data_IF_607414607422
#
_entry.id   IF_607414607422
#
_cell.length_a   1.000
_cell.length_b   1.000
_cell.length_c   1.000
_cell.angle_alpha   90.00
_cell.angle_beta   90.00
_cell.angle_gamma   90.00
#
_symmetry.space_group_name_H-M   'P 1'
#
loop_
_entity.id
_entity.type
_entity.pdbx_description
1 polymer ?
#
# COMPACT_ATOMS: atom_id res chain seq x y z
N UNK A 1 -16.90 9.70 21.83
CA UNK A 1 -15.71 9.82 21.30
C UNK A 1 -14.61 10.91 21.58
N UNK A 2 -13.72 10.21 22.06
CA UNK A 2 -12.31 11.41 23.04
C UNK A 2 -12.15 12.07 21.18
N UNK A 3 -12.04 13.05 21.52
CA UNK A 3 -11.98 13.97 19.91
C UNK A 3 -10.22 14.41 20.90
N UNK A 4 -9.13 13.21 19.50
CA UNK A 4 -8.31 13.24 19.03
C UNK A 4 -7.60 14.55 19.14
N UNK A 5 -6.83 14.77 19.57
CA UNK A 5 -6.06 16.22 20.15
C UNK A 5 -5.37 16.52 18.63
N UNK A 6 -4.86 17.51 18.27
CA UNK A 6 -4.11 17.89 16.91
C UNK A 6 -3.28 17.30 17.00
N UNK A 7 -2.56 16.46 16.42
CA UNK A 7 -1.04 16.18 16.09
C UNK A 7 -0.48 16.90 14.56
N UNK A 8 0.10 18.19 14.72
CA UNK A 8 0.74 18.63 13.53
C UNK A 8 1.81 17.90 13.40
N UNK A 9 2.56 17.52 14.29
CA UNK A 9 4.00 16.31 14.14
C UNK A 9 3.42 15.15 13.39
N UNK A 10 2.83 14.91 13.50
CA UNK A 10 2.69 13.21 13.05
C UNK A 10 2.09 13.31 11.60
N UNK A 11 2.53 12.09 11.15
CA UNK A 11 2.13 11.50 9.95
C UNK A 11 1.43 10.96 9.60
N UNK A 12 0.26 10.75 9.28
CA UNK A 12 -0.86 9.79 9.40
C UNK A 12 -0.08 8.72 8.01
N UNK A 13 -0.21 7.21 8.26
CA UNK A 13 0.42 6.61 7.70
C UNK A 13 -0.91 5.51 7.22
N UNK A 14 -1.61 5.63 6.03
CA UNK A 14 -2.86 5.08 5.50
C UNK A 14 -3.14 4.49 4.32
N UNK A 15 -3.35 2.69 4.77
CA UNK A 15 -3.83 1.59 3.61
C UNK A 15 -4.91 2.23 2.88
N UNK A 16 -5.31 2.20 1.73
CA UNK A 16 -6.42 2.05 0.87
C UNK A 16 -6.64 0.62 0.98
N UNK A 17 -7.56 0.03 1.28
CA UNK A 17 -7.78 -1.13 1.40
C UNK A 17 -9.14 -1.86 1.16
N UNK A 18 -9.88 -2.53 0.36
CA UNK A 18 -11.37 -3.33 -0.05
C UNK A 18 -11.09 -4.20 1.03
N UNK A 19 -12.29 -4.63 1.62
CA UNK A 19 -12.58 -5.96 2.41
C UNK A 19 -12.30 -7.06 1.22
N UNK A 20 -10.99 -7.76 2.20
CA UNK A 20 -10.38 -9.33 1.39
C UNK A 20 -11.23 -10.27 1.72
N UNK A 21 -12.95 -9.80 0.66
CA UNK A 21 -13.67 -11.26 0.48
C UNK A 21 -13.48 -12.35 -0.74
N UNK A 22 -13.81 -13.16 -0.48
CA UNK A 22 -14.28 -13.80 -2.13
C UNK A 22 -14.56 -13.72 -2.95
N UNK A 23 -14.10 -13.59 -4.03
CA UNK A 23 -14.50 -13.21 -5.57
C UNK A 23 -14.38 -11.54 -5.80
N UNK A 24 -14.00 -11.07 -4.34
CA UNK A 24 -14.58 -9.58 -4.48
C UNK A 24 -12.97 -8.57 -4.31
N UNK A 25 -11.83 -9.12 -4.35
CA UNK A 25 -10.37 -8.10 -4.15
C UNK A 25 -9.56 -9.41 -5.35
N UNK A 26 -8.57 -9.01 -5.50
CA UNK A 26 -7.17 -9.91 -6.59
C UNK A 26 -7.99 -10.71 -7.54
N UNK A 27 -9.20 -10.43 -7.99
CA UNK A 27 -9.84 -11.13 -9.07
C UNK A 27 -8.96 -11.69 -10.46
N UNK A 28 -7.58 -10.45 -10.53
CA UNK A 28 -7.00 -10.64 -11.48
C UNK A 28 -5.64 -11.58 -11.53
N UNK A 29 -5.69 -11.79 -10.45
CA UNK A 29 -4.81 -13.16 -9.71
C UNK A 29 -5.14 -14.66 -9.83
N UNK A 30 -6.42 -14.45 -10.69
CA UNK A 30 -6.98 -15.92 -10.93
C UNK A 30 -7.53 -16.15 -12.19
N UNK A 31 -6.62 -16.84 -12.94
CA UNK A 31 -5.62 -17.88 -12.51
C UNK A 31 -4.28 -16.97 -12.18
N UNK A 32 -3.40 -17.46 -11.51
CA UNK A 32 -3.38 -18.84 -10.73
C UNK A 32 -3.62 -18.97 -9.61
N UNK A 33 -3.92 -18.29 -8.81
CA UNK A 33 -5.08 -18.35 -7.55
C UNK A 33 -6.25 -19.03 -8.10
N UNK A 34 -6.91 -19.75 -6.65
CA UNK A 34 -8.40 -19.84 -6.63
C UNK A 34 -9.17 -18.57 -6.14
N UNK A 35 -10.60 -18.01 -6.30
CA UNK A 35 -10.74 -16.83 -5.48
C UNK A 35 -10.67 -16.45 -4.12
N UNK A 36 -10.64 -17.75 -3.52
CA UNK A 36 -10.37 -18.11 -2.29
C UNK A 36 -9.16 -17.93 -1.58
N UNK A 37 -8.23 -18.08 -2.36
CA UNK A 37 -6.49 -18.10 -2.47
C UNK A 37 -5.97 -16.70 -2.33
N UNK A 38 -6.77 -15.82 -3.16
CA UNK A 38 -6.80 -14.23 -3.77
C UNK A 38 -7.28 -13.87 -2.57
N UNK A 39 -8.27 -13.92 -2.07
CA UNK A 39 -8.85 -13.41 -0.61
C UNK A 39 -8.16 -13.23 -0.01
N UNK A 40 -7.34 -14.87 0.87
CA UNK A 40 -6.38 -14.84 1.73
C UNK A 40 -4.98 -13.75 1.80
N UNK A 41 -4.98 -14.22 0.61
CA UNK A 41 -3.61 -13.46 -0.09
C UNK A 41 -3.45 -11.41 0.03
N UNK A 42 -4.28 -11.18 -0.70
CA UNK A 42 -5.10 -10.10 0.47
C UNK A 42 -4.98 -9.60 1.77
N UNK A 43 -5.40 -10.25 2.29
CA UNK A 43 -5.45 -10.45 3.90
C UNK A 43 -4.22 -10.48 4.75
N UNK A 44 -3.15 -11.20 3.88
CA UNK A 44 -1.66 -11.50 4.26
C UNK A 44 -1.13 -10.07 3.87
N UNK A 45 -1.39 -9.73 2.94
CA UNK A 45 -0.90 -8.35 2.31
C UNK A 45 -1.47 -6.90 3.18
N UNK A 46 -2.40 -6.95 3.78
CA UNK A 46 -2.48 -5.96 4.76
C UNK A 46 -2.15 -6.17 5.95
N UNK A 47 -1.83 -7.57 6.56
CA UNK A 47 -1.22 -7.64 7.27
C UNK A 47 0.51 -6.95 7.98
N UNK A 48 0.88 -7.52 6.14
CA UNK A 48 2.37 -7.03 6.33
C UNK A 48 2.37 -5.90 5.98
N UNK A 49 1.84 -4.48 5.45
CA UNK A 49 1.76 -3.37 5.35
C UNK A 49 1.65 -2.43 6.60
N UNK A 50 0.14 -3.16 7.45
CA UNK A 50 0.18 -2.23 8.53
C UNK A 50 1.09 -2.89 9.51
N UNK A 51 1.69 -3.98 10.17
CA UNK A 51 2.81 -4.30 10.64
C UNK A 51 4.07 -3.47 10.08
N UNK A 52 4.44 -3.21 9.08
CA UNK A 52 5.61 -2.20 8.38
C UNK A 52 4.97 -0.73 8.82
N UNK A 53 3.87 -0.39 8.60
CA UNK A 53 3.49 0.84 9.19
C UNK A 53 3.72 0.95 11.22
N UNK A 54 3.48 -0.33 11.39
CA UNK A 54 3.77 -0.07 13.04
C UNK A 54 5.50 0.60 13.15
N UNK A 55 6.43 -0.33 12.36
CA UNK A 55 7.52 -0.44 12.67
C UNK A 55 8.49 1.07 12.31
N UNK A 56 7.62 1.48 11.16
CA UNK A 56 7.52 3.18 11.13
C UNK A 56 7.25 4.15 12.28
N UNK A 57 6.32 3.67 12.99
CA UNK A 57 5.51 4.19 13.74
C UNK A 57 6.52 4.40 15.26
N UNK A 58 7.39 3.29 15.47
CA UNK A 58 8.41 3.49 16.05
C UNK A 58 9.74 4.10 15.99
N UNK A 59 10.63 4.55 14.72
CA UNK A 59 10.81 5.32 13.98
C UNK A 59 10.84 7.18 14.36
N UNK A 60 9.40 7.07 13.69
CA UNK A 60 9.11 8.35 13.36
C UNK A 60 7.98 9.10 13.88
N UNK A 61 7.45 10.58 13.90
CA UNK A 61 6.39 10.47 14.49
C UNK A 61 5.17 10.23 13.57
N UNK A 62 4.71 8.83 13.59
CA UNK A 62 3.68 8.71 12.55
C UNK A 62 2.31 7.67 13.55
N UNK A 63 0.94 7.63 12.70
CA UNK A 63 0.20 6.81 13.51
C UNK A 63 -0.16 5.81 11.71
N UNK A 64 -0.66 5.00 12.17
CA UNK A 64 -1.48 3.74 11.45
C UNK A 64 -2.99 3.92 11.32
N UNK A 65 -3.12 3.78 10.03
CA UNK A 65 -4.71 3.37 9.92
C UNK A 65 -4.67 2.47 8.53
N UNK A 66 -6.18 1.84 8.33
CA UNK A 66 -6.67 1.51 7.08
C UNK A 66 -8.21 2.58 6.29
N UNK A 67 -7.90 2.78 5.36
CA UNK A 67 -9.03 3.89 4.96
C UNK A 67 -10.02 2.28 4.01
N UNK A 68 -10.73 2.26 4.52
CA UNK A 68 -11.32 0.64 4.40
C UNK A 68 -12.77 1.07 3.45
N UNK A 69 -13.13 -0.12 1.99
CA UNK A 69 -14.11 -0.23 2.05
C UNK A 69 -14.68 -1.61 1.67
N UNK A 70 -16.08 -2.35 1.78
CA UNK A 70 -17.18 -1.67 1.36
C UNK A 70 -17.16 -0.46 2.98
N UNK A 71 -18.47 0.29 3.59
CA UNK A 71 -18.90 0.45 4.91
C UNK A 71 -19.56 -1.01 5.23
N UNK A 72 -19.43 -1.28 6.34
CA UNK A 72 -19.66 -2.26 7.35
C UNK A 72 -18.84 -3.63 6.96
N UNK A 73 -17.89 -3.36 7.13
CA UNK A 73 -16.44 -3.70 7.22
C UNK A 73 -15.72 -4.20 8.43
N UNK A 74 -16.17 -2.93 9.00
CA UNK A 74 -15.27 -2.84 10.07
C UNK A 74 -14.30 -4.03 10.86
N UNK A 75 -15.62 -4.96 11.73
CA UNK A 75 -15.06 -5.98 12.11
C UNK A 75 -14.20 -7.17 12.02
N UNK A 76 -14.44 -7.35 9.90
CA UNK A 76 -13.54 -7.91 9.48
C UNK A 76 -11.60 -7.07 9.84
N UNK A 77 -11.75 -6.06 9.23
CA UNK A 77 -10.89 -5.04 9.65
C UNK A 77 -10.25 -5.44 11.16
N UNK A 78 -11.04 -4.74 12.13
CA UNK A 78 -10.42 -4.79 13.36
C UNK A 78 -9.98 -6.41 14.31
N UNK A 79 -10.89 -7.29 13.53
CA UNK A 79 -9.58 -8.87 13.65
C UNK A 79 -8.52 -8.94 12.51
N UNK A 80 -8.23 -8.38 11.64
CA UNK A 80 -7.39 -8.65 10.61
C UNK A 80 -5.98 -8.09 10.77
N UNK A 81 -5.95 -6.99 11.75
CA UNK A 81 -4.88 -6.32 12.19
C UNK A 81 -4.90 -6.08 13.16
N UNK A 82 -3.56 -5.32 13.59
CA UNK A 82 -3.38 -4.52 15.18
C UNK A 82 -4.15 -3.91 15.82
N UNK A 83 -4.51 -3.77 16.76
CA UNK A 83 -5.31 -2.76 17.43
C UNK A 83 -5.02 -1.15 17.53
N UNK A 84 -3.85 -1.15 17.57
CA UNK A 84 -2.69 0.56 16.98
C UNK A 84 -3.01 0.93 15.98
N UNK A 85 -3.60 -0.15 14.95
CA UNK A 85 -4.07 0.43 13.66
C UNK A 85 -5.61 0.71 13.50
N UNK A 86 -5.49 2.38 13.17
CA UNK A 86 -7.34 3.13 13.26
C UNK A 86 -8.03 2.62 12.21
N UNK A 87 -8.90 2.42 12.18
CA UNK A 87 -10.00 2.36 11.05
C UNK A 87 -10.05 3.98 11.07
N UNK A 88 -10.86 4.06 9.20
CA UNK A 88 -11.17 5.29 8.52
C UNK A 88 -11.77 4.91 7.69
N UNK A 89 -13.23 5.13 7.79
CA UNK A 89 -14.41 4.67 7.13
C UNK A 89 -14.72 5.45 6.04
N UNK A 90 -15.30 4.47 4.73
CA UNK A 90 -15.11 5.85 3.71
C UNK A 90 -16.28 6.37 3.47
N UNK A 91 -16.17 7.78 2.68
CA UNK A 91 -16.76 8.30 2.76
C UNK A 91 -17.69 7.99 1.14
N UNK A 92 -16.99 8.09 -0.15
CA UNK A 92 -17.56 7.87 -1.22
C UNK A 92 -17.16 6.63 -2.23
N UNK A 93 -17.15 6.47 -3.68
CA UNK A 93 -17.44 5.74 -3.80
C UNK A 93 -16.38 5.93 -5.26
N UNK A 94 -15.29 5.63 -5.70
CA UNK A 94 -14.05 5.96 -6.79
C UNK A 94 -12.96 6.35 -6.28
N UNK A 95 -11.96 5.66 -6.78
CA UNK A 95 -10.42 5.78 -6.50
C UNK A 95 -9.86 7.04 -5.97
N UNK A 96 -9.88 8.25 -6.62
CA UNK A 96 -9.46 9.56 -6.59
C UNK A 96 -10.46 10.22 -5.50
N UNK A 97 -11.77 10.30 -5.48
CA UNK A 97 -12.75 10.70 -4.79
C UNK A 97 -12.25 9.64 -3.18
N UNK A 98 -11.86 8.47 -3.31
CA UNK A 98 -11.63 7.91 -2.14
C UNK A 98 -10.16 8.45 -1.39
N UNK A 99 -9.06 8.73 -1.96
CA UNK A 99 -7.75 9.24 -2.13
C UNK A 99 -7.88 10.62 -1.51
N UNK A 100 -8.72 11.17 -2.07
CA UNK A 100 -9.16 13.09 -1.69
C UNK A 100 -9.57 13.16 -0.39
N UNK A 101 -10.39 12.10 0.00
CA UNK A 101 -11.52 12.30 1.44
C UNK A 101 -10.38 11.35 2.42
N UNK A 102 -9.66 10.78 2.24
CA UNK A 102 -8.96 10.22 3.00
C UNK A 102 -8.16 11.06 3.43
N UNK A 103 -7.30 11.86 2.56
CA UNK A 103 -6.60 13.06 3.14
C UNK A 103 -7.38 13.97 3.69
N UNK A 104 -8.59 14.61 2.98
CA UNK A 104 -9.48 15.69 4.07
C UNK A 104 -9.47 15.21 5.77
N UNK A 105 -9.80 13.98 5.59
CA UNK A 105 -9.88 13.63 7.23
C UNK A 105 -8.85 13.37 8.02
N UNK A 106 -7.96 12.39 7.50
CA UNK A 106 -6.91 12.51 8.20
C UNK A 106 -6.03 14.02 8.32
N UNK A 107 -6.08 14.73 7.46
CA UNK A 107 -5.51 15.97 7.49
C UNK A 107 -6.38 16.82 8.62
N UNK A 108 -7.66 16.49 8.60
CA UNK A 108 -8.91 17.40 9.04
C UNK A 108 -9.22 16.86 10.62
N UNK A 109 -8.38 15.63 10.63
CA UNK A 109 -8.12 15.47 12.50
C UNK A 109 -7.22 15.99 13.31
N UNK A 110 -6.48 16.98 12.40
CA UNK A 110 -5.05 17.76 13.07
C UNK A 110 -3.50 17.18 12.94
N UNK A 111 -3.62 15.59 12.39
CA UNK A 111 -2.12 15.68 11.71
C UNK A 111 -1.74 16.15 10.62
N UNK A 112 -0.30 16.61 10.46
CA UNK A 112 0.33 17.71 9.76
C UNK A 112 0.78 17.03 8.58
N UNK A 113 0.58 15.77 8.19
CA UNK A 113 0.85 14.87 6.83
C UNK A 113 -0.19 14.00 7.16
N UNK A 114 -0.14 13.68 5.60
CA UNK A 114 -1.59 12.05 5.73
C UNK A 114 -0.27 11.13 4.34
N UNK A 115 0.10 10.00 4.36
CA UNK A 115 0.82 9.50 3.43
C UNK A 115 -0.57 8.65 3.10
N UNK A 116 -1.22 8.24 1.60
CA UNK A 116 -2.10 7.09 1.49
C UNK A 116 -0.77 6.01 0.40
N UNK A 117 -1.23 4.71 0.98
CA UNK A 117 -0.61 3.66 0.29
C UNK A 117 -1.60 2.37 -0.24
N UNK A 118 -1.15 2.00 -1.32
CA UNK A 118 -1.97 1.05 -1.92
C UNK A 118 -2.48 -0.28 -1.13
N UNK A 119 -3.11 -1.23 -1.47
CA UNK A 119 -3.10 -2.80 -0.42
C UNK A 119 -2.20 -3.76 -1.70
N UNK A 120 -1.47 -3.65 -2.13
CA UNK A 120 -1.12 -4.19 -3.10
C UNK A 120 0.55 -4.10 -3.55
N UNK A 121 1.52 -3.58 -2.19
CA UNK A 121 2.72 -3.55 -2.33
C UNK A 121 3.06 -3.75 -1.09
N UNK A 122 3.16 -5.54 -0.64
CA UNK A 122 3.32 -5.96 0.88
C UNK A 122 4.62 -6.14 1.17
N UNK A 123 5.59 -5.59 0.17
CA UNK A 123 7.05 -5.82 0.43
C UNK A 123 7.64 -4.47 0.47
N UNK A 124 6.51 -3.39 0.23
CA UNK A 124 7.06 -2.26 -0.17
C UNK A 124 8.32 -1.52 1.20
N UNK A 125 9.42 -1.08 1.10
CA UNK A 125 10.53 -1.14 2.11
C UNK A 125 10.30 0.03 2.81
N UNK A 126 10.28 -0.55 4.22
CA UNK A 126 10.23 0.38 5.05
C UNK A 126 11.08 1.56 5.29
N UNK A 127 12.23 1.90 4.56
CA UNK A 127 13.04 2.78 4.20
C UNK A 127 12.21 4.00 3.66
N UNK A 128 11.29 3.26 2.28
CA UNK A 128 10.83 4.11 1.15
C UNK A 128 9.68 4.78 2.22
N UNK A 129 8.75 4.22 3.44
CA UNK A 129 8.08 4.71 3.78
C UNK A 129 8.36 5.95 4.84
N UNK A 130 9.61 5.43 5.46
CA UNK A 130 10.61 6.70 6.38
C UNK A 130 10.67 7.78 5.32
N UNK A 131 11.46 7.65 4.32
CA UNK A 131 11.74 8.85 3.41
C UNK A 131 10.13 9.32 2.69
N UNK A 132 8.93 8.60 2.84
CA UNK A 132 7.70 9.51 2.30
C UNK A 132 7.66 10.75 3.92
N UNK A 133 7.61 10.12 4.93
CA UNK A 133 7.76 10.82 6.23
C UNK A 133 8.22 11.71 6.70
N UNK A 134 9.82 11.43 6.11
CA UNK A 134 10.08 12.59 6.63
C UNK A 134 10.50 13.70 5.14
N UNK A 135 10.37 13.36 3.98
CA UNK A 135 10.24 14.54 2.96
C UNK A 135 8.86 15.49 3.58
N UNK A 136 7.78 15.37 4.35
CA UNK A 136 6.76 16.17 4.47
C UNK A 136 6.94 16.62 5.71
N UNK A 137 7.94 16.37 6.50
CA UNK A 137 8.30 17.23 7.96
C UNK A 137 8.83 18.53 7.58
N UNK A 138 9.90 19.06 6.75
CA UNK A 138 10.36 20.27 6.32
C UNK A 138 9.07 21.10 5.86
N UNK A 139 9.34 22.28 6.61
CA UNK A 139 8.12 23.83 6.20
C UNK A 139 7.86 23.81 4.85
N UNK A 140 6.84 24.39 4.39
CA UNK A 140 6.02 24.63 3.28
C UNK A 140 5.30 23.07 2.55
N UNK A 141 4.53 24.21 1.48
CA UNK A 141 4.07 22.67 0.83
C UNK A 141 4.51 21.87 -0.13
N UNK A 142 3.91 20.53 -0.10
CA UNK A 142 4.53 19.50 -1.45
C UNK A 142 3.44 18.05 -1.22
N UNK A 143 3.73 18.12 -2.54
CA UNK A 143 3.14 16.39 -2.57
C UNK A 143 4.82 15.29 -2.68
N UNK A 144 4.62 14.12 -2.11
CA UNK A 144 5.55 12.93 -2.21
C UNK A 144 5.04 12.02 -3.10
N UNK A 145 5.33 11.55 -4.09
CA UNK A 145 5.24 10.63 -4.87
C UNK A 145 5.82 9.61 -4.78
N UNK A 146 5.21 8.25 -4.53
CA UNK A 146 5.88 6.68 -5.00
C UNK A 146 5.60 5.99 -5.63
N UNK A 147 6.25 6.19 -7.22
CA UNK A 147 5.67 6.01 -8.91
C UNK A 147 5.36 4.15 -8.50
N UNK A 148 4.71 3.08 -9.23
CA UNK A 148 4.31 2.01 -8.93
C UNK A 148 4.79 1.74 -10.81
N UNK A 149 5.53 0.24 -11.00
CA UNK A 149 6.50 -0.38 -12.04
C UNK A 149 5.46 0.11 -13.19
N UNK A 150 3.89 0.19 -12.86
CA UNK A 150 2.48 0.06 -13.85
C UNK A 150 2.43 1.04 -14.52
N UNK A 151 2.95 2.13 -13.56
CA UNK A 151 2.71 3.78 -14.13
C UNK A 151 1.99 4.60 -13.09
N UNK A 152 1.19 4.00 -12.29
CA UNK A 152 0.63 4.31 -11.54
C UNK A 152 1.54 4.90 -10.00
N UNK A 153 0.68 4.68 -9.02
CA UNK A 153 1.64 5.36 -7.82
C UNK A 153 1.28 4.32 -6.78
N UNK A 154 2.26 3.75 -5.88
CA UNK A 154 1.74 2.84 -4.43
C UNK A 154 1.67 3.97 -3.88
N UNK A 155 2.12 4.91 -3.42
CA UNK A 155 2.12 5.77 -2.15
C UNK A 155 2.17 7.63 -2.75
N UNK A 156 0.86 8.20 -2.44
CA UNK A 156 0.75 10.09 -2.72
C UNK A 156 0.92 10.39 -1.13
N UNK A 157 1.74 11.33 -0.49
CA UNK A 157 1.97 12.12 0.21
C UNK A 157 1.44 13.73 0.28
N UNK A 158 0.82 13.87 1.46
CA UNK A 158 0.29 15.25 1.26
C UNK A 158 0.08 15.88 2.65
N UNK A 159 0.28 17.25 2.78
CA UNK A 159 0.67 18.31 3.37
C UNK A 159 -0.83 18.87 3.85
N UNK A 160 -1.53 19.38 2.50
CA UNK A 160 -2.83 19.67 2.37
C UNK A 160 -3.50 18.82 1.22
N UNK A 161 -5.26 19.34 0.99
CA UNK A 161 -5.84 18.26 0.51
C UNK A 161 -5.80 19.04 -1.09
N UNK A 162 -5.41 18.69 -1.83
CA UNK A 162 -5.09 19.12 -3.58
C UNK A 162 -5.99 18.44 -3.76
N UNK A 163 -7.35 18.95 -4.11
CA UNK A 163 -7.97 18.56 -4.90
C UNK A 163 -7.92 17.97 -6.30
N UNK A 164 -7.13 19.13 -7.01
CA UNK A 164 -6.93 19.36 -8.35
C UNK A 164 -5.45 18.28 -8.76
N UNK A 165 -4.97 17.72 -7.84
CA UNK A 165 -4.50 16.19 -8.18
C UNK A 165 -4.90 15.32 -8.36
N UNK A 166 -5.92 15.04 -8.10
CA UNK A 166 -7.34 13.89 -8.59
C UNK A 166 -7.98 14.16 -9.28
N UNK A 167 -8.17 15.45 -9.80
CA UNK A 167 -9.07 15.79 -11.02
C UNK A 167 -8.86 15.62 -12.22
N UNK A 168 -9.30 14.68 -13.52
CA UNK A 168 -8.77 14.78 -15.00
C UNK A 168 -7.46 13.47 -14.87
N UNK A 169 -7.83 12.77 -14.25
CA UNK A 169 -7.00 11.56 -13.84
C UNK A 169 -7.74 10.34 -14.70
N UNK A 170 -7.07 9.61 -15.50
CA UNK A 170 -7.72 8.62 -16.36
C UNK A 170 -7.11 7.19 -15.28
N UNK A 171 -7.69 6.77 -14.15
CA UNK A 171 -7.65 6.48 -13.11
C UNK A 171 -7.30 4.92 -13.72
N UNK A 172 -6.59 3.56 -13.31
CA UNK A 172 -6.43 2.49 -13.59
C UNK A 172 -5.48 2.40 -14.96
N UNK A 173 -4.73 2.90 -15.41
CA UNK A 173 -3.88 3.05 -16.62
C UNK A 173 -2.71 3.44 -16.25
N UNK A 174 -1.54 3.50 -17.18
CA UNK A 174 0.12 3.36 -17.16
C UNK A 174 0.16 5.03 -16.79
N UNK A 175 -1.14 5.66 -17.41
CA UNK A 175 -0.66 7.70 -17.20
C UNK A 175 -1.09 8.13 -15.75
N UNK A 176 -1.28 7.36 -14.73
CA UNK A 176 -1.67 8.04 -13.36
C UNK A 176 -0.92 8.67 -12.92
N UNK A 177 0.78 8.25 -12.49
CA UNK A 177 1.80 9.17 -12.05
C UNK A 177 2.25 10.43 -13.16
N UNK A 178 2.25 10.07 -14.01
CA UNK A 178 2.45 11.27 -15.42
C UNK A 178 1.50 12.36 -14.96
N UNK A 179 0.16 12.03 -15.31
CA UNK A 179 -1.36 12.96 -15.18
C UNK A 179 -1.07 13.70 -13.76
N UNK A 180 -0.79 13.19 -12.48
CA UNK A 180 -0.58 13.52 -11.51
C UNK A 180 0.58 14.51 -11.05
N UNK A 181 1.59 14.23 -11.69
CA UNK A 181 2.63 15.11 -11.65
C UNK A 181 2.11 16.36 -12.88
N UNK A 182 1.55 15.86 -13.55
CA UNK A 182 1.28 17.41 -14.76
C UNK A 182 0.49 18.05 -13.58
N UNK A 183 -0.91 17.58 -12.78
CA UNK A 183 -1.33 18.01 -12.08
C UNK A 183 -0.75 18.92 -10.76
N UNK A 184 0.06 18.19 -10.13
CA UNK A 184 0.99 18.97 -9.50
C UNK A 184 1.99 20.54 -10.28
N UNK A 185 2.55 20.43 -10.79
CA UNK A 185 2.83 21.47 -11.87
C UNK A 185 1.78 22.42 -12.39
N UNK A 186 0.77 22.03 -12.69
CA UNK A 186 -0.31 23.15 -12.77
C UNK A 186 -0.82 23.85 -11.49
N UNK A 187 -0.59 23.88 -10.39
CA UNK A 187 -1.03 24.47 -9.53
C UNK A 187 0.42 24.74 -8.55
N UNK A 188 1.85 24.79 -9.24
CA UNK A 188 3.09 25.31 -8.60
C UNK A 188 2.97 24.74 -7.44
N UNK A 189 2.53 23.57 -6.98
CA UNK A 189 3.13 22.76 -6.04
C UNK A 189 4.61 21.56 -6.17
N UNK A 190 5.38 22.03 -5.14
CA UNK A 190 6.61 20.80 -5.26
C UNK A 190 6.56 19.74 -5.10
N UNK A 191 7.42 18.59 -5.97
CA UNK A 191 7.09 17.28 -5.98
C UNK A 191 8.35 16.63 -5.70
N UNK A 192 8.24 15.86 -4.65
CA UNK A 192 9.05 14.97 -4.11
C UNK A 192 9.10 13.32 -4.77
N UNK A 193 9.58 12.68 -5.59
CA UNK A 193 9.30 11.26 -6.05
C UNK A 193 10.57 10.42 -5.27
N UNK A 194 9.85 9.44 -4.79
CA UNK A 194 10.51 8.24 -4.20
C UNK A 194 11.10 7.20 -5.83
N UNK A 195 11.53 5.93 -4.84
CA UNK A 195 12.41 5.26 -5.61
C UNK A 195 10.93 4.43 -6.19
N UNK A 196 11.08 3.86 -7.05
CA UNK A 196 10.03 2.80 -7.61
C UNK A 196 9.98 1.52 -7.19
N UNK A 197 8.51 1.18 -7.23
CA UNK A 197 8.63 -0.08 -6.41
C UNK A 197 7.03 -0.82 -7.28
N UNK A 198 7.02 -1.91 -6.66
CA UNK A 198 5.84 -2.70 -7.87
C UNK A 198 4.82 -3.09 -6.97
N UNK A 199 3.47 -3.42 -6.90
CA UNK A 199 2.55 -3.68 -7.05
C UNK A 199 1.61 -5.30 -7.82
N UNK A 200 1.38 -5.93 -6.96
CA UNK A 200 0.77 -7.27 -7.41
C UNK A 200 -0.76 -7.45 -7.49
N UNK A 201 -1.12 -7.22 -8.85
CA UNK A 201 -2.11 -7.22 -9.73
C UNK A 201 -2.76 -8.00 -10.55
N UNK A 202 -1.70 -9.07 -10.82
CA UNK A 202 -1.79 -10.06 -11.90
C UNK A 202 -0.22 -11.51 -11.74
N UNK A 203 -0.34 -12.35 -12.65
CA UNK A 203 0.20 -13.27 -12.60
C UNK A 203 1.82 -13.15 -12.93
N UNK A 204 1.68 -11.86 -13.53
CA UNK A 204 3.66 -11.47 -13.69
C UNK A 204 4.05 -10.80 -12.32
N UNK A 205 3.22 -10.25 -11.98
CA UNK A 205 3.73 -9.47 -10.54
C UNK A 205 3.41 -10.28 -9.32
N UNK A 206 2.51 -11.00 -9.35
CA UNK A 206 2.65 -12.88 -8.45
C UNK A 206 4.20 -13.37 -8.57
N UNK A 207 4.49 -13.28 -9.54
CA UNK A 207 5.76 -14.42 -9.82
C UNK A 207 6.69 -13.48 -9.07
N UNK A 208 7.15 -12.44 -9.25
CA UNK A 208 8.02 -11.45 -8.88
C UNK A 208 7.62 -11.35 -7.34
N UNK A 209 6.75 -11.07 -6.85
CA UNK A 209 6.42 -11.21 -5.48
C UNK A 209 7.10 -12.51 -5.02
N UNK A 210 6.83 -13.73 -5.51
CA UNK A 210 7.40 -15.25 -5.51
C UNK A 210 8.80 -15.37 -5.61
N UNK A 211 9.02 -14.63 -6.87
CA UNK A 211 10.58 -14.77 -6.64
C UNK A 211 11.41 -13.58 -5.24
N UNK A 212 10.91 -13.05 -5.22
CA UNK A 212 11.42 -11.90 -3.97
C UNK A 212 11.18 -12.31 -3.06
N UNK A 213 10.39 -12.98 -2.14
CA UNK A 213 9.76 -13.40 -1.22
C UNK A 213 10.76 -14.92 -0.99
N UNK A 214 11.18 -15.60 -1.51
CA UNK A 214 11.34 -16.75 -1.94
C UNK A 214 13.19 -16.65 -2.13
N UNK A 215 13.45 -16.44 -2.97
CA UNK A 215 14.83 -16.10 -3.19
C UNK A 215 15.66 -14.95 -3.35
N UNK A 216 15.65 -13.38 -2.63
CA UNK A 216 15.59 -12.19 -2.43
C UNK A 216 15.51 -11.59 -3.93
N UNK A 217 14.69 -12.30 -5.17
CA UNK A 217 15.14 -11.70 -6.44
C UNK A 217 13.99 -10.40 -6.59
N UNK A 218 14.37 -9.45 -6.78
CA UNK A 218 13.52 -8.21 -6.84
C UNK A 218 13.14 -7.99 -8.46
N UNK A 219 11.86 -7.51 -9.27
CA UNK A 219 12.05 -6.90 -10.60
C UNK A 219 12.78 -5.60 -10.28
N UNK A 220 13.44 -5.72 -11.99
CA UNK A 220 14.18 -4.99 -12.45
C UNK A 220 13.47 -3.33 -12.25
N UNK A 221 14.15 -2.34 -11.28
CA UNK A 221 13.93 -1.16 -11.45
C UNK A 221 13.59 -1.18 -9.37
N UNK A 222 13.55 -2.00 -9.00
CA UNK A 222 13.15 -2.09 -7.62
C UNK A 222 14.74 -2.18 -7.00
N UNK A 223 15.58 -1.11 -6.57
CA UNK A 223 17.01 -1.50 -6.30
C UNK A 223 16.79 -1.66 -4.27
N UNK A 224 15.89 -1.44 -3.67
CA UNK A 224 15.93 -1.05 -2.23
C UNK A 224 15.77 -2.32 -1.64
N UNK A 225 16.08 -2.97 -0.85
CA UNK A 225 15.60 -4.29 -0.35
C UNK A 225 14.13 -4.17 0.50
N UNK A 226 13.51 -4.97 -0.01
CA UNK A 226 11.93 -5.12 0.57
C UNK A 226 11.70 -5.43 1.83
N UNK A 227 10.61 -5.50 2.59
CA UNK A 227 9.72 -5.37 3.72
C UNK A 227 9.88 -6.66 3.64
N UNK A 228 10.08 -7.73 4.98
CA UNK A 228 10.21 -9.10 4.61
C UNK A 228 8.43 -9.59 4.00
N UNK A 229 7.55 -9.08 4.53
CA UNK A 229 6.42 -9.58 4.60
C UNK A 229 5.87 -11.09 5.23
N UNK A 230 6.02 -11.37 6.28
CA UNK A 230 5.98 -12.59 7.08
C UNK A 230 4.76 -13.42 6.65
N UNK A 231 3.76 -12.67 6.88
CA UNK A 231 2.55 -13.42 6.30
C UNK A 231 2.33 -13.74 5.10
N UNK A 232 2.47 -12.72 4.19
CA UNK A 232 2.65 -13.21 2.58
C UNK A 232 3.37 -14.09 2.28
N UNK A 233 4.66 -13.85 2.63
CA UNK A 233 5.49 -15.37 2.98
C UNK A 233 5.00 -16.68 3.24
N UNK A 234 4.89 -16.87 4.46
CA UNK A 234 4.09 -18.09 5.26
C UNK A 234 3.27 -19.04 4.15
N UNK A 235 2.33 -17.61 3.77
CA UNK A 235 1.16 -18.08 2.91
C UNK A 235 1.91 -18.66 1.81
N UNK A 236 2.49 -18.03 1.02
CA UNK A 236 2.69 -18.02 -0.35
C UNK A 236 3.63 -20.20 -0.35
N UNK A 237 4.34 -19.91 0.78
CA UNK A 237 5.11 -21.10 1.16
C UNK A 237 4.19 -22.23 1.46
N UNK A 238 3.22 -22.11 2.20
CA UNK A 238 2.08 -22.66 2.27
C UNK A 238 1.05 -23.29 0.72
N UNK A 239 0.91 -22.70 -0.47
CA UNK A 239 0.46 -22.49 -1.71
C UNK A 239 1.16 -23.56 -2.18
N UNK A 240 2.73 -23.35 -1.94
CA UNK A 240 3.64 -23.83 -2.94
C UNK A 240 4.07 -25.65 -2.73
N UNK A 241 3.86 -25.74 -1.44
CA UNK A 241 3.82 -27.04 -0.84
C UNK A 241 2.74 -27.72 -0.83
N UNK A 242 1.54 -27.26 -0.96
CA UNK A 242 0.29 -28.09 -1.54
C UNK A 242 0.25 -28.08 -3.08
N UNK A 243 1.14 -28.15 -3.84
CA UNK A 243 1.45 -28.62 -5.15
C UNK A 243 1.45 -27.44 -6.20
N UNK A 244 1.13 -26.02 -5.83
CA UNK A 244 0.80 -24.79 -6.56
C UNK A 244 2.40 -24.70 -7.28
N UNK A 245 3.36 -25.06 -6.77
CA UNK A 245 4.68 -24.51 -7.53
C UNK A 245 4.61 -24.18 -9.08
N UNK A 246 4.04 -25.10 -10.13
CA UNK A 246 3.87 -25.14 -11.32
C UNK A 246 3.25 -24.32 -11.63
N UNK A 247 1.69 -23.58 -10.93
CA UNK A 247 0.75 -23.09 -11.08
C UNK A 247 1.73 -21.19 -11.00
N UNK A 248 2.32 -21.23 -10.44
CA UNK A 248 3.02 -19.73 -10.19
C UNK A 248 4.24 -19.71 -11.53
N UNK A 249 4.76 -20.47 -12.01
CA UNK A 249 5.50 -20.67 -13.09
C UNK A 249 7.21 -20.48 -12.05
N UNK A 250 7.06 -20.89 -11.05
CA UNK A 250 8.30 -20.70 -10.10
C UNK A 250 9.31 -21.72 -9.88
N UNK A 251 9.22 -22.85 -10.99
CA UNK A 251 10.10 -23.96 -10.81
C UNK A 251 11.32 -24.18 -11.16
N UNK A 252 11.60 -24.51 -9.92
CA UNK A 252 13.35 -24.40 -9.57
C UNK A 252 13.98 -23.33 -8.94
N UNK A 253 12.87 -22.42 -8.28
CA UNK A 253 13.55 -21.89 -7.26
C UNK A 253 13.67 -22.76 -6.07
N UNK A 254 14.63 -22.76 -5.35
CA UNK A 254 15.21 -23.57 -4.65
C UNK A 254 14.73 -22.78 -2.99
N UNK A 255 13.43 -23.56 -2.49
CA UNK A 255 13.26 -23.02 -1.36
C UNK A 255 14.66 -23.31 -0.10
N UNK A 256 15.13 -22.61 0.52
CA UNK A 256 15.90 -22.35 1.64
C UNK A 256 14.95 -23.20 2.19
N UNK A 257 15.06 -24.68 2.94
CA UNK A 257 14.67 -25.14 4.24
C UNK A 257 14.97 -24.11 5.22
N UNK A 258 14.22 -23.54 5.96
CA UNK A 258 14.26 -23.29 6.86
C UNK A 258 14.39 -24.36 7.94
N UNK A 259 15.65 -24.63 8.32
CA UNK A 259 15.63 -26.04 9.62
C UNK A 259 15.43 -25.31 10.47
N UNK A 260 13.98 -25.97 11.40
CA UNK A 260 13.52 -26.12 12.70
C UNK A 260 14.45 -25.16 13.87
#
# INVERSE_FOLDING_TARGET
>A
MSVDQPRPDVCALAVMAKAPRNGEVKTRLVPPLELEEAAILSACFLRDITANFLAVCESVPASGFIAYSPPGSEALFSELVHPRIRLLPPRRIGLGHSLLHAAEDLLGVGHGAACLVNADSPTLPTSILLEAVEALRPPGDRVVLGPALDGGYYLIGLKQPHRRLFEDIAWSTERVFSQTLDRARSIGLGVVTLSPWYDVDDAESLRWLCREILAGRQPQGCIRPGYAAPNTRAYVRSLIASGGGERFGIDGIAIERVSP
#
